data_IF_747637271471
#
_entry.id   IF_747637271471
#
_cell.length_a   1.000
_cell.length_b   1.000
_cell.length_c   1.000
_cell.angle_alpha   90.00
_cell.angle_beta   90.00
_cell.angle_gamma   90.00
#
_symmetry.space_group_name_H-M   'P 1'
#
loop_
_entity.id
_entity.type
_entity.pdbx_description
1 polymer ?
#
# COMPACT_ATOMS: atom_id res chain seq x y z
N UNK A 1 -16.87 8.81 -1.53
CA UNK A 1 -15.88 7.87 -1.98
C UNK A 1 -14.64 8.48 -2.56
N UNK A 2 -13.70 9.31 -1.93
CA UNK A 2 -12.69 9.71 -3.32
C UNK A 2 -11.92 9.13 -4.36
N UNK A 3 -11.93 9.92 -4.85
CA UNK A 3 -10.75 8.77 -6.36
C UNK A 3 -9.48 8.39 -6.10
N UNK A 4 -9.07 7.29 -6.38
CA UNK A 4 -7.57 6.97 -5.42
C UNK A 4 -7.09 7.80 -6.50
N UNK A 5 -7.09 8.08 -7.50
CA UNK A 5 -6.08 9.37 -8.50
C UNK A 5 -6.14 10.52 -7.31
N UNK A 6 -6.90 11.59 -6.44
CA UNK A 6 -6.95 12.34 -5.37
C UNK A 6 -6.04 11.78 -4.21
N UNK A 7 -6.25 10.66 -3.81
CA UNK A 7 -5.01 9.63 -2.71
C UNK A 7 -3.56 9.92 -2.97
N UNK A 8 -3.36 9.30 -4.28
CA UNK A 8 -2.24 9.36 -4.65
C UNK A 8 -1.65 10.25 -5.23
N UNK A 9 -2.36 11.64 -5.88
CA UNK A 9 -1.64 12.95 -5.98
C UNK A 9 -1.55 13.63 -4.31
N UNK A 10 -2.30 13.51 -3.52
CA UNK A 10 -2.03 14.20 -2.11
C UNK A 10 -0.54 13.23 -1.65
N UNK A 11 -0.50 12.00 -1.73
CA UNK A 11 0.64 11.34 -0.87
C UNK A 11 1.87 11.59 -2.09
N UNK A 12 1.89 12.36 -2.89
CA UNK A 12 2.38 11.96 -4.09
C UNK A 12 3.49 14.15 -4.10
N UNK A 13 2.78 14.46 -3.53
CA UNK A 13 2.53 16.17 -2.82
C UNK A 13 3.51 16.08 -1.27
N UNK A 14 3.67 14.90 -0.55
CA UNK A 14 4.63 14.75 0.35
C UNK A 14 6.05 15.12 0.39
N UNK A 15 6.58 15.78 1.35
CA UNK A 15 8.30 15.44 1.36
C UNK A 15 8.37 14.46 2.40
N UNK A 16 8.61 13.57 1.73
CA UNK A 16 8.96 12.09 3.02
C UNK A 16 10.28 12.69 2.66
N UNK A 17 10.71 11.67 3.98
CA UNK A 17 12.68 11.94 4.64
C UNK A 17 13.10 10.80 3.17
N UNK A 18 12.81 10.03 2.82
CA UNK A 18 13.54 8.81 1.66
C UNK A 18 12.70 9.17 0.38
N UNK A 19 13.83 9.33 -0.50
CA UNK A 19 13.09 8.80 -1.76
C UNK A 19 11.74 7.85 -1.81
N UNK A 20 10.93 7.95 -2.32
CA UNK A 20 10.00 7.10 -2.85
C UNK A 20 10.07 6.52 -3.76
N UNK A 21 10.36 4.93 -3.94
CA UNK A 21 10.26 4.08 -5.27
C UNK A 21 8.73 4.15 -5.79
N UNK A 22 7.58 4.03 -4.96
CA UNK A 22 6.35 4.23 -5.90
C UNK A 22 5.26 4.40 -4.02
N UNK A 23 4.21 4.59 -5.04
CA UNK A 23 2.92 4.02 -4.11
C UNK A 23 2.33 2.79 -4.04
N UNK A 24 1.51 2.61 -3.30
CA UNK A 24 0.87 1.32 -2.99
C UNK A 24 -0.78 1.62 -2.11
N UNK A 25 -1.55 0.91 -3.44
CA UNK A 25 -3.10 0.76 -2.90
C UNK A 25 -3.60 -0.35 -2.94
N UNK A 26 -3.99 -0.79 -2.04
CA UNK A 26 -5.04 -2.24 -1.72
C UNK A 26 -3.85 -2.74 -0.73
N UNK A 27 -2.92 -2.44 -0.19
CA UNK A 27 -1.89 -2.99 0.39
C UNK A 27 -2.16 -4.22 1.21
N UNK A 28 -2.10 -5.63 0.95
CA UNK A 28 -1.85 -6.33 2.35
C UNK A 28 -0.80 -6.93 2.67
N UNK A 29 -0.56 -7.67 3.52
CA UNK A 29 0.30 -8.25 3.87
C UNK A 29 0.66 -9.62 3.23
N UNK A 30 2.24 -9.91 2.83
CA UNK A 30 2.27 -11.18 2.27
C UNK A 30 3.91 -11.52 2.14
N UNK A 31 3.67 -12.99 2.78
CA UNK A 31 5.44 -13.71 3.24
C UNK A 31 6.40 -12.32 3.89
N UNK A 32 5.93 -11.96 4.76
CA UNK A 32 7.06 -10.90 5.25
C UNK A 32 7.58 -9.46 4.23
N UNK A 33 5.93 -9.65 3.44
CA UNK A 33 6.10 -8.21 1.93
C UNK A 33 5.37 -7.79 2.36
N UNK A 34 4.65 -7.00 1.13
CA UNK A 34 3.30 -6.35 0.96
C UNK A 34 2.82 -6.58 -0.41
N UNK A 35 1.96 -7.10 -0.60
CA UNK A 35 1.10 -7.05 -2.22
C UNK A 35 0.00 -6.10 -2.18
N UNK A 36 0.31 -5.24 -3.35
CA UNK A 36 -0.17 -4.27 -3.56
C UNK A 36 -0.37 -4.02 -5.51
N UNK A 37 -1.31 -3.36 -5.55
CA UNK A 37 -1.30 -1.88 -6.69
C UNK A 37 0.39 -0.99 -6.90
N UNK A 38 0.67 -0.94 -7.65
CA UNK A 38 2.12 -0.37 -7.70
C UNK A 38 1.50 1.12 -8.55
N UNK A 39 1.96 2.29 -8.06
CA UNK A 39 1.93 3.38 -8.86
C UNK A 39 2.93 4.32 -8.62
N UNK A 40 3.50 5.17 -9.62
CA UNK A 40 4.33 6.24 -10.03
C UNK A 40 6.14 5.57 -9.48
N UNK A 41 6.00 4.07 -9.88
CA UNK A 41 7.37 3.57 -9.84
C UNK A 41 8.50 4.17 -10.78
N UNK A 42 9.25 4.94 -9.86
CA UNK A 42 10.43 5.85 -9.45
C UNK A 42 11.67 4.81 -10.79
N UNK A 43 11.50 4.16 -10.70
CA UNK A 43 12.17 3.03 -11.24
C UNK A 43 11.86 2.45 -12.82
N UNK A 44 10.49 2.82 -12.90
CA UNK A 44 10.18 2.63 -14.16
C UNK A 44 10.01 0.78 -14.59
N UNK A 45 10.03 -0.27 -13.30
CA UNK A 45 9.88 -1.21 -13.77
C UNK A 45 8.58 -1.95 -13.69
N UNK A 46 7.30 -0.84 -13.79
CA UNK A 46 5.86 -1.69 -13.57
C UNK A 46 5.48 -0.21 -14.49
N UNK A 47 3.95 -0.62 -14.43
CA UNK A 47 2.84 0.06 -15.03
C UNK A 47 2.52 0.64 -13.87
N UNK A 48 1.59 1.45 -14.04
CA UNK A 48 0.61 2.10 -13.09
C UNK A 48 -0.59 1.43 -12.80
N UNK A 49 -0.33 0.83 -11.34
CA UNK A 49 -2.15 -0.42 -11.39
C UNK A 49 -1.60 -1.87 -11.12
N UNK A 50 -0.53 -1.80 -11.71
CA UNK A 50 -0.04 -3.01 -11.81
C UNK A 50 0.43 -3.52 -10.46
N UNK A 51 -0.17 -5.18 -9.99
CA UNK A 51 0.26 -6.05 -9.07
C UNK A 51 1.52 -6.42 -9.18
N UNK A 52 2.02 -6.17 -7.79
CA UNK A 52 3.54 -5.50 -7.00
C UNK A 52 3.71 -7.02 -6.08
N UNK A 53 4.60 -7.39 -5.45
CA UNK A 53 5.02 -7.62 -4.04
C UNK A 53 5.79 -7.30 -3.84
N UNK A 54 6.33 -6.31 -2.60
CA UNK A 54 7.27 -6.30 -2.52
C UNK A 54 8.19 -7.15 -1.86
N UNK A 55 9.34 -6.83 -1.35
CA UNK A 55 10.56 -7.96 -1.44
C UNK A 55 10.33 -7.97 0.33
N UNK A 56 11.26 -8.43 1.18
CA UNK A 56 11.21 -8.43 2.91
C UNK A 56 11.17 -7.28 3.17
N UNK A 57 9.92 -6.64 4.16
CA UNK A 57 10.05 -5.13 4.69
C UNK A 57 10.90 -5.61 5.80
N UNK A 58 11.84 -4.57 6.21
CA UNK A 58 12.91 -4.25 7.18
C UNK A 58 12.67 -3.33 8.01
N UNK A 59 11.76 -2.17 7.91
CA UNK A 59 11.41 -1.24 8.72
C UNK A 59 9.94 -0.84 7.85
N UNK A 60 8.91 -0.30 9.16
CA UNK A 60 7.39 0.01 8.89
C UNK A 60 7.62 1.42 10.08
N UNK A 61 7.72 2.73 9.43
CA UNK A 61 7.24 3.61 10.38
C UNK A 61 6.11 4.68 9.85
N UNK A 62 5.64 5.39 10.69
CA UNK A 62 4.12 6.69 9.94
C UNK A 62 5.01 7.75 10.11
N UNK A 63 4.52 8.23 8.80
CA UNK A 63 5.10 9.65 8.25
C UNK A 63 4.67 10.14 7.45
N UNK A 64 4.17 11.49 7.98
CA UNK A 64 3.15 12.66 7.23
C UNK A 64 1.55 12.27 7.15
N UNK A 65 1.13 11.12 8.39
CA UNK A 65 0.00 10.01 8.28
C UNK A 65 0.17 9.23 6.99
N UNK A 66 1.44 8.77 6.67
CA UNK A 66 1.17 7.07 5.74
C UNK A 66 1.86 6.32 6.62
N UNK A 67 1.75 5.21 6.19
CA UNK A 67 2.20 3.98 6.39
C UNK A 67 3.56 3.56 5.31
N UNK A 68 4.73 4.01 6.00
CA UNK A 68 5.87 3.45 4.82
C UNK A 68 6.88 2.35 5.63
N UNK A 69 7.24 1.62 4.53
CA UNK A 69 7.80 0.51 4.05
C UNK A 69 8.82 0.68 3.67
N UNK A 70 10.17 0.34 4.19
CA UNK A 70 11.40 -0.09 3.47
C UNK A 70 11.68 -1.83 3.55
N UNK A 71 12.40 -1.82 2.29
CA UNK A 71 12.46 -3.22 1.94
C UNK A 71 14.16 -3.52 2.17
N UNK A 72 14.54 -5.06 2.49
CA UNK A 72 15.48 -5.35 2.31
C UNK A 72 16.24 -4.61 1.09
N UNK A 73 15.87 -4.57 -0.37
CA UNK A 73 16.76 -4.31 -1.27
C UNK A 73 16.60 -2.14 -1.40
N UNK A 74 16.59 -2.13 -0.24
CA UNK A 74 16.71 -0.58 -0.05
C UNK A 74 15.24 0.47 -0.91
N UNK A 75 14.51 -0.34 -1.29
CA UNK A 75 13.62 0.23 -1.70
C UNK A 75 12.61 0.74 -0.60
N UNK A 76 12.12 1.86 -0.87
CA UNK A 76 11.05 3.01 -0.05
C UNK A 76 9.53 3.25 -0.55
N UNK A 77 8.58 2.17 0.20
CA UNK A 77 7.17 2.24 -0.70
C UNK A 77 6.20 3.14 0.17
N UNK A 78 5.48 3.79 -0.33
CA UNK A 78 4.14 4.09 0.89
C UNK A 78 2.69 3.42 0.56
N UNK A 79 2.43 3.33 1.56
CA UNK A 79 0.82 2.46 1.71
C UNK A 79 -0.15 3.95 1.65
N UNK A 80 -0.74 4.19 0.63
CA UNK A 80 -1.73 4.68 0.53
C UNK A 80 -3.49 4.19 0.66
N UNK A 81 -3.53 2.82 0.75
CA UNK A 81 -4.97 2.06 0.90
C UNK A 81 -4.20 0.60 1.57
N UNK A 82 -5.08 0.45 2.29
CA UNK A 82 -5.07 -1.55 2.79
C UNK A 82 -6.51 -1.58 2.31
N UNK A 83 -6.39 -3.32 1.91
CA UNK A 83 -7.31 -3.91 1.79
C UNK A 83 -7.34 -4.99 2.85
N UNK A 84 -8.55 -4.79 3.85
CA UNK A 84 -8.33 -5.43 4.63
C UNK A 84 -9.80 -6.84 4.41
N UNK A 85 -9.61 -7.73 5.06
CA UNK A 85 -10.40 -9.32 5.00
C UNK A 85 -11.09 -9.70 6.25
N UNK A 86 -12.49 -9.03 6.80
CA UNK A 86 -13.02 -9.21 7.80
C UNK A 86 -13.61 -10.58 7.47
N UNK A 87 -13.73 -11.70 8.56
CA UNK A 87 -14.85 -12.71 8.79
C UNK A 87 -15.55 -12.30 9.78
N UNK A 88 -16.47 -12.36 8.84
CA UNK A 88 -17.81 -12.36 10.30
C UNK A 88 -19.20 -13.34 10.08
N UNK A 89 -20.22 -13.38 11.24
CA UNK A 89 -21.22 -14.14 11.22
C UNK A 89 -22.15 -13.24 11.12
N UNK A 90 -23.13 -13.30 9.95
CA UNK A 90 -24.14 -12.41 9.84
C UNK A 90 -25.48 -13.29 9.68
N UNK A 91 -26.52 -13.33 10.56
CA UNK A 91 -26.75 -14.52 10.77
C UNK A 91 -26.99 -16.12 10.91
N UNK A 92 -25.79 -15.87 11.36
CA UNK A 92 -25.33 -17.77 11.64
C UNK A 92 -24.83 -18.22 10.21
N UNK A 93 -24.29 -17.60 9.42
CA UNK A 93 -23.69 -17.29 7.94
C UNK A 93 -22.51 -16.43 7.85
N UNK A 94 -21.75 -17.42 7.55
CA UNK A 94 -19.82 -16.76 7.58
C UNK A 94 -19.83 -15.84 6.46
N UNK A 95 -19.31 -14.92 6.42
CA UNK A 95 -19.02 -13.65 5.63
C UNK A 95 -18.10 -13.05 5.81
N UNK A 96 -17.56 -13.18 4.34
CA UNK A 96 -15.91 -12.09 3.96
C UNK A 96 -16.44 -10.87 3.36
N UNK A 97 -15.62 -9.96 4.53
CA UNK A 97 -15.99 -8.33 4.34
C UNK A 97 -15.10 -8.25 3.55
N UNK A 98 -14.63 -7.08 2.62
CA UNK A 98 -13.54 -6.70 1.93
C UNK A 98 -13.37 -5.19 2.09
N UNK A 99 -12.95 -4.82 3.27
CA UNK A 99 -12.57 -3.22 3.51
C UNK A 99 -11.28 -2.69 2.80
N UNK A 100 -11.68 -1.59 1.95
CA UNK A 100 -10.44 -0.80 1.88
C UNK A 100 -10.42 0.73 2.41
N UNK A 101 -9.50 0.77 3.45
CA UNK A 101 -8.94 2.04 4.21
C UNK A 101 -7.99 2.90 3.76
N UNK A 102 -8.36 4.57 3.70
CA UNK A 102 -7.63 5.18 2.89
C UNK A 102 -7.09 6.04 3.92
#
# INVERSE_FOLDING_TARGET
MRKYQELLAEAAQQDFMRPVTGFLLDARPRDGGVRAAIFNDRLHRFEDGEPFTTSRIVETYQERGYTVLLTQNGSCYVIVSHLMFIEDIVGGVPQTMILRAC
#
